data_IF_448509728034
#
_entry.id   IF_448509728034
#
_cell.length_a   1.000
_cell.length_b   1.000
_cell.length_c   1.000
_cell.angle_alpha   90.00
_cell.angle_beta   90.00
_cell.angle_gamma   90.00
#
_symmetry.space_group_name_H-M   'P 1'
#
loop_
_entity.id
_entity.type
_entity.pdbx_description
1 polymer ?
#
# COMPACT_ATOMS: atom_id res chain seq x y z
N UNK A 1 -9.81 -8.57 -5.06
CA UNK A 1 -9.80 -7.86 -4.09
C UNK A 1 -10.69 -6.94 -3.95
N UNK A 2 -11.18 -7.13 -2.51
CA UNK A 2 -11.75 -6.11 -1.62
C UNK A 2 -10.86 -5.68 -0.77
N UNK A 3 -10.82 -3.83 0.01
CA UNK A 3 -10.62 -3.48 0.70
C UNK A 3 -11.93 -3.22 1.81
N UNK A 4 -11.25 -3.36 3.38
CA UNK A 4 -12.37 -3.00 4.50
C UNK A 4 -11.47 -1.99 5.38
N UNK A 5 -12.19 -1.25 5.97
CA UNK A 5 -11.38 -0.03 6.55
C UNK A 5 -12.63 0.09 7.77
N UNK A 6 -12.05 0.00 8.86
CA UNK A 6 -12.45 0.64 10.25
C UNK A 6 -11.76 1.81 11.23
N UNK A 7 -12.29 1.94 12.15
CA UNK A 7 -12.04 3.73 12.36
C UNK A 7 -11.67 4.73 11.75
N UNK A 8 -11.78 4.56 10.54
CA UNK A 8 -11.25 5.75 9.87
C UNK A 8 -11.65 7.04 9.77
N UNK A 9 -11.55 8.08 10.79
CA UNK A 9 -12.36 9.02 11.14
C UNK A 9 -13.86 8.91 11.46
N UNK A 10 -14.97 9.19 10.90
CA UNK A 10 -16.30 9.03 11.11
C UNK A 10 -16.80 7.55 10.83
N UNK A 11 -15.78 7.09 10.28
CA UNK A 11 -15.77 5.48 9.64
C UNK A 11 -15.70 4.66 11.48
N UNK A 12 -17.04 4.05 11.87
CA UNK A 12 -16.40 3.71 12.91
C UNK A 12 -16.73 2.23 12.93
N UNK A 13 -17.37 1.10 12.59
CA UNK A 13 -17.94 0.32 12.30
C UNK A 13 -18.39 -0.24 11.18
N UNK A 14 -17.78 -0.34 9.98
CA UNK A 14 -18.11 -0.09 8.74
C UNK A 14 -18.07 -2.32 8.33
N UNK A 15 -18.58 -2.59 7.82
CA UNK A 15 -18.74 -3.75 7.53
C UNK A 15 -19.04 -4.61 6.12
N UNK A 16 -18.71 -3.30 4.90
CA UNK A 16 -19.02 -3.28 3.49
C UNK A 16 -17.59 -2.72 3.07
N UNK A 17 -17.08 -3.98 2.35
CA UNK A 17 -16.03 -3.92 1.36
C UNK A 17 -16.37 -2.97 0.40
N UNK A 18 -14.96 -2.32 -0.08
CA UNK A 18 -15.13 -1.72 -1.49
C UNK A 18 -13.93 -2.90 -2.36
N UNK A 19 -14.54 -2.90 -3.58
CA UNK A 19 -14.56 -4.10 -4.78
C UNK A 19 -13.38 -3.23 -5.15
N UNK A 20 -12.19 -3.32 -5.15
CA UNK A 20 -10.70 -2.36 -5.99
C UNK A 20 -10.49 -3.07 -7.01
N UNK A 21 -11.16 -3.96 -7.65
CA UNK A 21 -11.92 -4.68 -8.92
C UNK A 21 -12.50 -3.47 -10.10
N UNK A 22 -13.06 -2.26 -9.13
CA UNK A 22 -13.57 -1.32 -10.15
C UNK A 22 -13.15 -0.42 -10.38
N UNK A 23 -13.34 -0.10 -11.46
CA UNK A 23 -12.60 1.52 -12.23
C UNK A 23 -13.60 2.72 -12.32
N UNK A 24 -14.53 2.70 -11.11
CA UNK A 24 -14.96 4.46 -10.89
C UNK A 24 -16.00 3.51 -9.55
N UNK A 25 -15.85 4.59 -8.77
CA UNK A 25 -16.23 4.71 -7.58
C UNK A 25 -17.23 6.11 -7.72
N UNK A 26 -18.83 5.99 -6.68
CA UNK A 26 -19.00 7.09 -6.82
C UNK A 26 -19.23 7.09 -4.86
N UNK A 27 -18.82 8.29 -4.16
CA UNK A 27 -19.15 7.78 -2.63
C UNK A 27 -20.14 8.95 -2.42
N UNK A 28 -21.40 8.90 -2.39
CA UNK A 28 -22.27 9.75 -1.45
C UNK A 28 -22.64 9.51 -0.28
N UNK A 29 -23.32 10.95 0.62
CA UNK A 29 -23.80 10.88 2.05
C UNK A 29 -23.77 12.10 2.17
N UNK A 30 -24.45 12.38 3.53
CA UNK A 30 -24.41 13.23 4.83
C UNK A 30 -22.70 13.90 4.78
N UNK A 31 -22.89 15.44 5.03
CA UNK A 31 -21.31 16.01 5.82
C UNK A 31 -21.17 15.34 6.63
N UNK A 32 -19.65 15.27 6.99
CA UNK A 32 -18.87 14.80 7.81
C UNK A 32 -18.98 13.22 7.79
N UNK A 33 -19.00 12.04 6.76
CA UNK A 33 -19.48 11.04 6.79
C UNK A 33 -18.48 9.90 6.59
N UNK A 34 -17.36 10.59 5.89
CA UNK A 34 -15.99 10.45 6.02
C UNK A 34 -15.54 9.72 4.32
N UNK A 35 -16.37 10.76 3.64
CA UNK A 35 -16.24 10.47 2.14
C UNK A 35 -14.70 10.75 1.83
N UNK A 36 -14.08 12.12 2.34
CA UNK A 36 -12.80 12.61 1.93
C UNK A 36 -11.63 11.38 2.44
N UNK A 37 -11.81 11.22 3.70
CA UNK A 37 -11.10 9.71 4.58
C UNK A 37 -11.38 8.82 3.34
N UNK A 38 -11.78 8.52 2.49
CA UNK A 38 -12.01 7.54 1.89
C UNK A 38 -11.40 7.34 0.55
N UNK A 39 -11.67 8.31 0.16
CA UNK A 39 -11.01 9.36 -0.88
C UNK A 39 -9.58 9.44 -0.80
N UNK A 40 -9.56 9.88 0.51
CA UNK A 40 -7.75 9.89 0.12
C UNK A 40 -6.86 8.98 0.20
N UNK A 41 -7.45 7.73 1.23
CA UNK A 41 -7.14 6.89 0.94
C UNK A 41 -7.27 5.74 0.06
N UNK A 42 -8.08 5.87 -0.95
CA UNK A 42 -8.01 4.97 -1.81
C UNK A 42 -6.83 6.14 -2.87
N UNK A 43 -6.59 7.22 -2.90
CA UNK A 43 -5.66 7.71 -3.68
C UNK A 43 -4.67 7.23 -2.89
N UNK A 44 -4.21 7.19 -1.90
CA UNK A 44 -2.99 6.50 -1.55
C UNK A 44 -2.36 5.36 -1.76
N UNK A 45 -3.34 4.39 -1.85
CA UNK A 45 -3.52 2.96 -2.43
C UNK A 45 -2.65 2.56 -3.81
N UNK A 46 -3.62 3.86 -4.61
CA UNK A 46 -3.10 3.77 -5.56
C UNK A 46 -1.46 5.18 -6.33
N UNK A 47 -1.44 5.64 -5.28
CA UNK A 47 -0.78 6.74 -5.30
C UNK A 47 1.06 6.15 -5.27
N UNK A 48 1.82 6.57 -6.69
CA UNK A 48 3.22 5.70 -7.19
C UNK A 48 4.07 6.03 -6.25
N UNK A 49 4.52 6.68 -5.61
CA UNK A 49 4.99 7.14 -5.21
C UNK A 49 5.12 6.83 -3.14
N UNK A 50 3.92 6.31 -2.36
CA UNK A 50 3.47 6.05 -2.06
C UNK A 50 3.85 4.49 -1.85
N UNK A 51 3.32 3.90 -3.14
CA UNK A 51 3.68 2.35 -3.57
C UNK A 51 5.21 2.10 -3.71
N UNK A 52 5.95 3.24 -4.15
CA UNK A 52 7.80 3.45 -4.06
C UNK A 52 8.19 3.16 -2.50
N UNK A 53 8.00 4.23 -1.92
CA UNK A 53 8.16 4.22 -0.45
C UNK A 53 7.52 2.96 0.53
N UNK A 54 7.05 2.08 0.44
CA UNK A 54 6.25 1.11 0.80
C UNK A 54 7.30 0.00 0.30
N UNK A 55 7.75 -0.13 -1.25
CA UNK A 55 8.69 -1.19 -1.68
C UNK A 55 10.13 -0.97 -1.05
N UNK A 56 10.60 0.24 -0.73
CA UNK A 56 11.90 0.79 -0.52
C UNK A 56 11.95 0.30 1.25
N UNK A 57 11.38 0.46 2.00
CA UNK A 57 10.83 0.35 2.65
C UNK A 57 10.80 -1.33 4.13
N UNK A 58 10.48 -2.05 3.04
CA UNK A 58 9.93 -3.90 3.01
C UNK A 58 10.71 -4.80 1.76
N UNK A 59 11.88 -4.10 1.19
CA UNK A 59 12.82 -4.82 0.30
C UNK A 59 13.04 -6.78 1.26
N UNK A 60 12.62 -6.82 2.65
CA UNK A 60 12.77 -7.88 3.10
C UNK A 60 11.91 -8.94 3.12
N UNK A 61 10.62 -8.14 2.53
CA UNK A 61 9.82 -9.15 2.78
C UNK A 61 10.20 -10.09 1.44
N UNK A 62 10.80 -9.90 0.14
CA UNK A 62 11.25 -10.94 -0.60
C UNK A 62 12.49 -11.37 -0.37
N UNK A 63 12.18 -12.61 0.08
CA UNK A 63 13.63 -13.65 0.27
C UNK A 63 14.52 -13.25 -0.58
N UNK A 64 15.79 -14.09 0.28
CA UNK A 64 17.14 -13.99 -1.07
C UNK A 64 16.89 -15.22 -2.33
N UNK A 65 15.93 -16.14 -1.80
CA UNK A 65 15.36 -17.48 -2.84
C UNK A 65 14.97 -17.30 -3.84
N UNK A 66 14.42 -15.56 -3.98
CA UNK A 66 13.98 -14.96 -5.27
C UNK A 66 14.83 -14.46 -6.37
N UNK A 67 15.99 -13.66 -5.23
CA UNK A 67 16.77 -13.06 -5.90
C UNK A 67 17.92 -14.27 -6.63
N UNK A 68 17.92 -15.33 -5.82
CA UNK A 68 19.04 -16.70 -6.63
C UNK A 68 18.36 -16.99 -7.96
N UNK A 69 16.99 -17.17 -7.99
CA UNK A 69 16.33 -17.51 -9.19
C UNK A 69 16.11 -16.36 -10.25
N UNK A 70 16.49 -14.76 -10.32
CA UNK A 70 15.48 -14.10 -11.35
C UNK A 70 15.28 -14.23 -12.50
N UNK A 71 15.08 -15.72 -12.93
CA UNK A 71 14.57 -15.89 -14.24
C UNK A 71 12.70 -16.27 -13.50
N UNK A 72 12.58 -16.20 -13.18
CA UNK A 72 11.59 -16.77 -12.36
C UNK A 72 11.15 -16.57 -10.38
N UNK A 73 10.12 -15.45 -11.07
CA UNK A 73 9.39 -15.30 -9.49
C UNK A 73 8.00 -15.98 -9.51
N UNK A 74 7.73 -17.19 -8.49
CA UNK A 74 6.22 -17.40 -8.11
C UNK A 74 6.04 -16.60 -6.73
N UNK A 75 4.95 -15.89 -7.83
CA UNK A 75 3.78 -15.35 -6.55
C UNK A 75 3.12 -16.48 -5.61
N UNK A 76 3.33 -16.68 -4.76
CA UNK A 76 2.51 -17.76 -3.55
C UNK A 76 1.77 -17.04 -3.07
N UNK A 77 0.39 -17.49 -2.35
CA UNK A 77 -0.53 -17.35 -1.44
C UNK A 77 0.38 -16.72 -0.60
N UNK A 78 1.45 -17.62 0.15
CA UNK A 78 1.69 -16.79 1.34
C UNK A 78 2.27 -15.49 1.53
N UNK A 79 3.07 -15.30 -0.01
CA UNK A 79 3.98 -14.28 -0.47
C UNK A 79 2.78 -12.73 -0.39
N UNK A 80 1.69 -13.00 -1.43
CA UNK A 80 0.98 -12.18 -1.87
C UNK A 80 0.11 -11.71 0.01
N UNK A 81 0.19 -12.81 1.04
CA UNK A 81 -0.33 -12.55 2.43
C UNK A 81 0.40 -11.88 3.30
N UNK A 82 1.77 -12.14 2.73
CA UNK A 82 2.86 -11.09 3.51
C UNK A 82 3.06 -9.58 3.29
N UNK A 83 2.84 -9.39 2.13
CA UNK A 83 2.93 -8.16 1.01
C UNK A 83 1.83 -7.13 1.42
N UNK A 84 0.61 -8.08 1.23
CA UNK A 84 -0.80 -6.99 2.04
C UNK A 84 -0.76 -6.68 3.09
N UNK A 85 -0.44 -7.64 4.04
CA UNK A 85 -0.38 -7.57 5.69
C UNK A 85 0.83 -6.54 6.29
N UNK A 86 1.61 -6.47 5.44
CA UNK A 86 2.74 -5.22 5.73
C UNK A 86 2.47 -4.12 5.11
N UNK A 87 1.61 -4.35 3.75
CA UNK A 87 1.19 -2.94 3.27
C UNK A 87 -0.36 -2.37 3.51
N UNK A 88 -0.72 -3.50 4.19
CA UNK A 88 -2.02 -2.68 5.72
C UNK A 88 -1.26 -1.90 6.70
N UNK A 89 -0.58 -2.56 7.05
CA UNK A 89 0.39 -1.90 8.41
C UNK A 89 1.05 -0.62 8.06
N UNK A 90 1.41 -0.95 6.84
CA UNK A 90 2.11 0.45 6.60
C UNK A 90 1.33 1.91 5.88
N UNK A 91 0.12 1.87 5.16
CA UNK A 91 -0.97 2.28 5.16
C UNK A 91 -1.38 2.95 6.52
N UNK A 92 -1.57 2.35 7.63
CA UNK A 92 -2.16 2.55 8.59
C UNK A 92 -1.66 3.70 9.35
N UNK A 93 0.36 3.43 9.53
CA UNK A 93 1.23 4.61 9.78
C UNK A 93 1.23 5.28 8.85
N UNK A 94 1.07 5.52 7.94
CA UNK A 94 1.41 6.84 6.94
C UNK A 94 0.00 7.60 6.67
N UNK A 95 -1.12 6.83 6.89
CA UNK A 95 -2.48 7.39 6.97
C UNK A 95 -2.38 8.71 7.98
N UNK A 96 -1.92 8.42 9.11
CA UNK A 96 -1.40 8.88 10.32
C UNK A 96 -0.55 10.05 9.81
N UNK A 97 0.59 9.93 9.36
CA UNK A 97 1.73 10.75 8.88
C UNK A 97 1.33 11.97 7.94
N UNK A 98 0.98 11.33 6.93
CA UNK A 98 1.09 12.20 5.22
C UNK A 98 0.26 12.30 4.45
N UNK A 99 -0.40 11.10 4.90
CA UNK A 99 -2.16 11.08 3.68
C UNK A 99 -3.43 12.11 4.25
N UNK A 100 -3.33 12.15 5.51
CA UNK A 100 -4.46 13.06 6.53
C UNK A 100 -3.87 14.63 6.66
N UNK A 101 -2.61 14.58 6.51
CA UNK A 101 -1.70 15.53 6.56
C UNK A 101 -2.76 16.50 8.33
N UNK A 102 -2.49 16.06 9.50
CA UNK A 102 -3.82 16.41 10.11
C UNK A 102 -3.00 17.55 11.23
N UNK A 103 -1.95 17.22 11.22
CA UNK A 103 -0.89 18.28 12.18
C UNK A 103 -0.23 17.24 13.54
N UNK A 104 0.61 17.68 14.01
CA UNK A 104 0.83 16.84 15.39
C UNK A 104 -0.09 16.80 16.56
N UNK A 105 -1.55 17.68 16.26
CA UNK A 105 -2.38 17.71 17.20
C UNK A 105 -3.58 17.06 17.32
N UNK A 106 -3.82 16.18 15.70
CA UNK A 106 -4.94 15.67 15.65
C UNK A 106 -5.47 14.52 16.46
N UNK A 107 -5.63 15.00 17.89
CA UNK A 107 -6.17 14.26 19.48
C UNK A 107 -7.44 13.75 18.71
N UNK A 108 -8.25 14.19 17.87
CA UNK A 108 -9.50 14.07 17.26
C UNK A 108 -9.88 12.45 17.11
N UNK A 109 -8.63 11.96 16.04
CA UNK A 109 -8.83 10.28 15.80
C UNK A 109 -8.09 9.30 16.30
N UNK A 110 -9.17 8.59 17.40
CA UNK A 110 -8.06 7.79 17.70
C UNK A 110 -7.30 6.73 16.38
N UNK A 111 -6.16 7.17 16.18
CA UNK A 111 -5.56 6.29 15.13
C UNK A 111 -5.10 5.19 15.27
N UNK A 112 -5.15 4.89 16.47
CA UNK A 112 -4.76 3.44 17.44
C UNK A 112 -5.04 2.77 17.15
N UNK A 113 -6.53 2.58 16.59
CA UNK A 113 -7.82 1.74 16.31
C UNK A 113 -8.48 1.75 14.90
N UNK A 114 -7.37 2.47 13.67
CA UNK A 114 -7.81 2.21 12.59
C UNK A 114 -6.81 0.75 11.96
N UNK A 115 -8.07 0.56 11.33
CA UNK A 115 -7.92 -1.28 10.47
C UNK A 115 -7.71 -1.15 9.16
N UNK A 116 -7.51 -1.46 8.25
CA UNK A 116 -7.12 -1.45 6.66
C UNK A 116 -6.50 -2.42 7.04
N UNK A 117 -7.55 -3.76 6.21
CA UNK A 117 -7.33 -4.69 5.87
C UNK A 117 -7.71 -5.23 4.12
N UNK A 118 -7.09 -6.33 3.32
CA UNK A 118 -7.50 -6.54 1.82
C UNK A 118 -8.05 -8.14 1.98
N UNK A 119 -9.06 -8.41 1.55
CA UNK A 119 -9.31 -9.74 1.28
C UNK A 119 -8.89 -9.70 -0.52
N UNK A 120 -8.24 -10.89 -0.78
CA UNK A 120 -7.81 -11.04 -2.21
C UNK A 120 -8.33 -12.74 -2.26
N UNK A 121 -8.18 -12.69 -3.30
CA UNK A 121 -8.66 -14.20 -4.32
C UNK A 121 -7.64 -14.65 -5.27
N UNK A 122 -6.46 -15.67 -5.23
CA UNK A 122 -5.14 -15.53 -5.92
C UNK A 122 -5.95 -16.26 -7.71
N UNK A 123 -6.74 -16.60 -7.58
CA UNK A 123 -7.46 -17.09 -8.86
C UNK A 123 -7.44 -15.74 -9.79
N UNK A 124 -7.37 -15.01 -8.94
CA UNK A 124 -7.48 -13.35 -9.67
C UNK A 124 -6.19 -12.80 -10.51
N UNK A 125 -4.76 -13.54 -10.23
CA UNK A 125 -3.51 -13.23 -10.34
C UNK A 125 -3.34 -14.15 -12.04
N UNK A 126 -3.23 -13.24 -12.88
CA UNK A 126 -2.56 -13.58 -14.33
C UNK A 126 -1.02 -13.88 -14.79
N UNK A 127 -0.37 -15.13 -14.94
CA UNK A 127 0.68 -15.10 -15.39
C UNK A 127 0.94 -13.98 -16.86
N UNK A 128 1.92 -12.93 -15.98
CA UNK A 128 2.31 -11.69 -16.95
C UNK A 128 3.83 -12.28 -16.81
N UNK A 129 4.50 -11.33 -18.93
CA UNK A 129 5.44 -11.34 -18.79
C UNK A 129 5.88 -10.05 -18.12
N UNK A 130 6.91 -9.92 -17.61
CA UNK A 130 7.26 -8.41 -17.34
C UNK A 130 8.77 -8.09 -17.28
N UNK A 131 8.91 -7.16 -18.41
CA UNK A 131 10.50 -7.04 -19.38
C UNK A 131 10.77 -5.30 -18.01
N UNK A 132 11.88 -6.05 -17.45
CA UNK A 132 12.54 -4.48 -16.32
C UNK A 132 13.90 -4.29 -16.47
N UNK A 133 13.99 -2.96 -17.05
CA UNK A 133 15.43 -2.58 -17.25
C UNK A 133 16.17 -1.76 -16.21
N UNK A 134 17.01 -2.35 -15.81
CA UNK A 134 17.94 -1.97 -14.49
C UNK A 134 18.82 -1.20 -14.94
N UNK A 135 19.30 0.35 -14.42
CA UNK A 135 20.24 1.28 -14.89
C UNK A 135 20.80 1.72 -13.68
N UNK A 136 22.22 0.78 -13.49
CA UNK A 136 22.91 0.99 -12.79
C UNK A 136 23.89 2.59 -12.74
N UNK A 137 23.85 3.49 -12.01
CA UNK A 137 24.93 4.70 -12.21
C UNK A 137 26.37 4.21 -11.61
N UNK A 138 27.29 4.20 -12.57
CA UNK A 138 28.57 3.98 -11.59
C UNK A 138 28.71 5.26 -10.83
N UNK A 139 29.39 5.30 -10.18
CA UNK A 139 29.81 6.27 -9.15
C UNK A 139 31.06 6.40 -9.43
N UNK A 140 31.38 7.44 -10.44
CA UNK A 140 32.76 8.25 -10.70
C UNK A 140 33.67 8.37 -9.27
N UNK A 141 34.11 7.09 -9.39
CA UNK A 141 35.47 7.09 -8.23
C UNK A 141 36.05 9.05 -8.43
N UNK A 142 36.08 9.64 -7.36
CA UNK A 142 37.17 10.79 -7.55
C UNK A 142 38.06 10.20 -7.56
N UNK A 143 39.02 10.42 -9.10
CA UNK A 143 40.55 10.48 -9.66
C UNK A 143 41.14 10.93 -8.50
N UNK A 144 41.51 11.62 -6.98
CA UNK A 144 42.31 12.32 -6.09
C UNK A 144 43.40 11.48 -6.28
N UNK A 145 44.27 11.62 -7.87
CA UNK A 145 45.90 11.74 -7.76
C UNK A 145 46.18 12.75 -8.69
N UNK A 146 46.56 13.76 -8.26
CA UNK A 146 47.61 14.67 -7.54
C UNK A 146 48.33 15.83 -7.17
#
# INVERSE_FOLDING_TARGET
MKLIIKNLGPIKNNTQAIDLSKDFFVFVGRNNSGKSYVAQLLWAIFNQDIINKFALENLEIIDNEIVENVNKVEVTPELIGKILSRYSNFLQEETKKEIFNTGKEATIFNFNKIAINFDYEISELKDEKIEATVYIKKDEEENSLE
#
